data_IF_693087343073
#
_entry.id   IF_693087343073
#
_cell.length_a   1.000
_cell.length_b   1.000
_cell.length_c   1.000
_cell.angle_alpha   90.00
_cell.angle_beta   90.00
_cell.angle_gamma   90.00
#
_symmetry.space_group_name_H-M   'P 1'
#
loop_
_entity.id
_entity.type
_entity.pdbx_description
1 polymer ?
#
# COMPACT_ATOMS: atom_id res chain seq x y z
N UNK A 1 13.32 29.22 20.30
CA UNK A 1 13.73 29.06 18.96
C UNK A 1 13.31 27.90 18.22
N UNK A 2 12.54 26.62 19.34
CA UNK A 2 12.08 25.12 19.25
C UNK A 2 10.69 25.20 18.44
N UNK A 3 9.83 26.31 18.72
CA UNK A 3 8.27 26.21 18.41
C UNK A 3 7.76 26.16 17.11
N UNK A 4 8.88 26.56 16.01
CA UNK A 4 8.45 26.24 14.27
C UNK A 4 9.39 24.74 13.50
N UNK A 5 9.58 24.05 14.25
CA UNK A 5 9.96 23.19 13.77
C UNK A 5 9.18 22.15 13.29
N UNK A 6 8.05 21.67 13.83
CA UNK A 6 6.52 20.66 14.07
C UNK A 6 6.07 21.10 12.57
N UNK A 7 5.44 22.58 12.61
CA UNK A 7 4.60 22.68 11.64
C UNK A 7 5.64 22.85 10.23
N UNK A 8 6.82 23.14 10.19
CA UNK A 8 8.05 23.33 8.74
C UNK A 8 7.88 21.76 8.43
N UNK A 9 7.97 21.01 9.50
CA UNK A 9 8.00 19.72 8.87
C UNK A 9 7.05 18.99 8.48
N UNK A 10 6.16 19.40 9.16
CA UNK A 10 4.79 19.26 8.57
C UNK A 10 4.51 19.41 7.47
N UNK A 11 4.72 20.63 6.38
CA UNK A 11 4.41 21.37 5.24
C UNK A 11 5.21 20.98 5.05
N UNK A 12 6.55 20.76 4.60
CA UNK A 12 7.29 19.65 3.95
C UNK A 12 6.79 17.92 3.61
N UNK A 13 6.50 17.55 4.24
CA UNK A 13 5.70 16.44 4.55
C UNK A 13 4.58 16.44 3.39
N UNK A 14 3.98 17.28 3.51
CA UNK A 14 2.40 17.50 2.80
C UNK A 14 2.49 17.80 1.37
N UNK A 15 4.23 18.80 1.01
CA UNK A 15 4.10 18.60 -0.49
C UNK A 15 4.85 17.77 -0.91
N UNK A 16 6.07 17.30 0.08
CA UNK A 16 6.43 15.91 -0.69
C UNK A 16 5.37 14.86 -0.69
N UNK A 17 4.51 14.54 0.09
CA UNK A 17 3.66 13.30 -0.28
C UNK A 17 2.80 13.60 -1.63
N UNK A 18 2.01 15.27 -1.64
CA UNK A 18 1.43 15.60 -2.95
C UNK A 18 2.10 15.17 -3.99
N UNK A 19 3.15 15.42 -3.96
CA UNK A 19 4.62 15.12 -5.12
C UNK A 19 4.69 13.73 -5.30
N UNK A 20 4.65 13.16 -4.32
CA UNK A 20 5.03 11.65 -4.90
C UNK A 20 3.59 11.24 -5.27
N UNK A 21 2.62 11.43 -4.55
CA UNK A 21 1.64 11.15 -4.95
C UNK A 21 0.77 11.22 -6.06
N UNK A 22 1.16 12.36 -7.00
CA UNK A 22 1.19 13.01 -8.27
C UNK A 22 1.87 11.88 -9.17
N UNK A 23 2.90 11.41 -8.76
CA UNK A 23 3.85 10.52 -9.83
C UNK A 23 3.28 9.50 -10.06
N UNK A 24 2.78 8.59 -8.77
CA UNK A 24 2.38 7.77 -8.82
C UNK A 24 1.19 7.73 -9.23
N UNK A 25 0.36 8.57 -9.71
CA UNK A 25 -1.29 8.61 -9.75
C UNK A 25 -0.90 8.63 -11.17
N UNK A 26 0.07 9.48 -12.00
CA UNK A 26 0.34 9.88 -13.64
C UNK A 26 1.01 8.08 -13.93
N UNK A 27 1.83 7.63 -13.31
CA UNK A 27 2.56 6.64 -13.40
C UNK A 27 1.66 5.31 -13.72
N UNK A 28 0.56 4.91 -12.68
CA UNK A 28 -0.16 3.97 -12.51
C UNK A 28 -1.04 4.10 -13.40
N UNK A 29 -1.69 5.53 -14.02
CA UNK A 29 -3.15 5.44 -14.91
C UNK A 29 -1.88 5.18 -16.52
N UNK A 30 -0.79 5.79 -16.44
CA UNK A 30 -0.14 5.17 -17.85
C UNK A 30 0.45 3.62 -17.78
N UNK A 31 0.92 3.21 -17.01
CA UNK A 31 1.63 1.65 -16.78
C UNK A 31 0.17 0.72 -16.45
N UNK A 32 -1.14 0.79 -16.69
CA UNK A 32 -1.85 0.43 -16.29
C UNK A 32 -1.24 -0.97 -14.97
N UNK A 33 -0.44 -0.76 -14.27
CA UNK A 33 0.08 -1.30 -13.04
C UNK A 33 -0.63 -1.59 -11.45
N UNK A 34 -1.32 -2.64 -11.22
CA UNK A 34 -2.11 -2.90 -10.21
C UNK A 34 -1.35 -3.99 -9.59
N UNK A 35 -1.20 -3.75 -8.27
CA UNK A 35 -0.76 -5.13 -7.35
C UNK A 35 -1.87 -6.23 -7.36
N UNK A 36 -3.38 -5.81 -7.37
CA UNK A 36 -4.34 -6.52 -7.90
C UNK A 36 -4.65 -7.91 -9.23
N UNK A 37 -3.54 -6.81 -9.83
CA UNK A 37 -4.12 -7.83 -11.64
C UNK A 37 -2.91 -8.51 -11.96
N UNK A 38 -1.30 -7.74 -10.68
CA UNK A 38 -0.32 -8.75 -10.76
C UNK A 38 -0.67 -10.39 -10.34
N UNK A 39 -1.89 -10.45 -9.64
CA UNK A 39 -2.30 -11.94 -9.02
C UNK A 39 -3.61 -12.48 -9.92
N UNK A 40 -4.16 -11.42 -10.13
CA UNK A 40 -5.48 -12.28 -10.72
C UNK A 40 -4.91 -11.95 -12.58
N UNK A 41 -4.19 -11.70 -13.18
CA UNK A 41 -3.55 -12.02 -14.57
C UNK A 41 -3.26 -13.37 -14.67
N UNK A 42 -2.01 -13.79 -13.51
CA UNK A 42 -1.53 -15.07 -13.57
C UNK A 42 -2.71 -16.05 -13.82
N UNK A 43 -3.95 -16.38 -13.11
CA UNK A 43 -4.95 -17.27 -12.99
C UNK A 43 -5.73 -17.06 -14.73
N UNK A 44 -6.18 -15.31 -14.70
CA UNK A 44 -7.47 -15.66 -15.81
C UNK A 44 -6.32 -15.43 -17.23
N UNK A 45 -5.15 -14.77 -17.55
CA UNK A 45 -4.33 -14.73 -18.80
C UNK A 45 -3.06 -15.34 -18.71
N UNK A 46 -2.86 -16.38 -17.90
CA UNK A 46 -1.52 -16.38 -17.78
C UNK A 46 -0.26 -15.84 -17.77
N UNK A 47 -0.13 -14.31 -17.84
CA UNK A 47 0.72 -13.51 -18.22
C UNK A 47 1.51 -13.47 -16.67
N UNK A 48 2.56 -12.84 -16.37
CA UNK A 48 3.50 -12.74 -15.43
C UNK A 48 3.92 -11.22 -15.51
N UNK A 49 3.82 -10.60 -16.49
CA UNK A 49 4.41 -9.12 -16.80
C UNK A 49 4.33 -8.21 -15.82
N UNK A 50 2.99 -8.18 -14.73
CA UNK A 50 2.69 -7.27 -13.78
C UNK A 50 3.40 -8.00 -12.96
N UNK A 51 3.60 -8.98 -12.37
CA UNK A 51 4.05 -9.88 -11.00
C UNK A 51 5.88 -9.46 -11.16
N UNK A 52 6.14 -9.97 -13.09
CA UNK A 52 7.32 -9.57 -12.60
C UNK A 52 8.13 -7.34 -12.09
N UNK A 53 7.03 -6.77 -12.73
CA UNK A 53 7.24 -5.38 -12.34
C UNK A 53 7.15 -5.13 -11.30
N UNK A 54 6.19 -6.10 -10.30
CA UNK A 54 6.06 -5.71 -9.31
C UNK A 54 7.22 -6.44 -8.33
N UNK A 55 7.90 -7.30 -8.91
CA UNK A 55 8.73 -8.25 -7.98
C UNK A 55 10.43 -7.29 -8.74
N UNK A 56 10.14 -6.56 -9.22
CA UNK A 56 11.39 -5.39 -9.50
C UNK A 56 11.26 -4.09 -8.63
N UNK A 57 9.86 -3.59 -8.45
CA UNK A 57 9.33 -2.71 -7.37
C UNK A 57 9.97 -3.25 -5.95
N UNK A 58 9.83 -4.40 -5.42
CA UNK A 58 10.16 -4.69 -4.28
C UNK A 58 11.43 -4.59 -4.02
N UNK A 59 12.50 -5.02 -5.27
CA UNK A 59 13.61 -5.44 -4.82
C UNK A 59 14.22 -4.09 -4.75
N UNK A 60 13.71 -3.08 -5.75
CA UNK A 60 14.35 -1.92 -5.49
C UNK A 60 13.99 -1.19 -4.35
N UNK A 61 12.89 -1.11 -3.87
CA UNK A 61 12.59 -1.10 -2.25
C UNK A 61 13.30 -1.59 -1.42
N UNK A 62 13.44 -3.03 -1.27
CA UNK A 62 14.11 -3.40 -0.60
C UNK A 62 15.66 -3.39 -0.09
N UNK A 63 16.42 -2.95 -1.29
CA UNK A 63 17.98 -2.72 -1.65
C UNK A 63 17.80 -1.24 -1.19
N UNK A 64 17.01 -0.27 -1.15
CA UNK A 64 16.77 0.81 -0.98
C UNK A 64 16.48 1.31 0.86
N UNK A 65 15.35 0.49 0.78
CA UNK A 65 15.46 0.28 2.45
C UNK A 65 16.46 0.22 2.99
N UNK A 66 17.13 -0.99 3.36
CA UNK A 66 18.18 -1.61 4.09
C UNK A 66 19.01 -0.37 3.46
N UNK A 67 19.32 0.06 2.50
CA UNK A 67 20.52 1.33 2.39
C UNK A 67 20.50 2.44 2.97
N UNK A 68 19.24 2.77 3.60
CA UNK A 68 18.75 4.06 4.64
C UNK A 68 18.75 3.27 6.01
N UNK A 69 18.71 2.26 6.18
CA UNK A 69 18.63 1.59 7.66
C UNK A 69 20.39 1.98 7.75
N UNK A 70 21.27 1.62 6.94
CA UNK A 70 22.76 1.38 7.06
C UNK A 70 23.30 2.91 7.14
N UNK A 71 22.68 4.23 6.61
CA UNK A 71 22.76 5.08 6.57
C UNK A 71 22.12 5.83 8.22
N UNK A 72 21.68 5.26 9.45
CA UNK A 72 20.72 5.42 10.25
C UNK A 72 19.36 6.36 10.30
N UNK A 73 19.19 6.92 8.69
CA UNK A 73 18.12 7.56 8.66
C UNK A 73 17.16 6.87 8.99
N UNK A 74 16.65 5.79 8.78
CA UNK A 74 15.96 4.94 8.93
C UNK A 74 15.66 3.51 10.10
N UNK A 75 14.68 4.01 11.02
CA UNK A 75 14.75 3.80 12.27
C UNK A 75 13.22 2.34 11.74
N UNK A 76 13.48 0.99 11.15
CA UNK A 76 12.53 0.52 10.77
C UNK A 76 11.66 -0.39 12.28
N UNK A 77 12.38 0.04 13.11
CA UNK A 77 11.70 -0.20 14.39
C UNK A 77 9.94 0.11 14.74
N UNK A 78 10.45 2.06 14.95
CA UNK A 78 9.69 2.11 15.34
C UNK A 78 8.47 2.63 13.60
N UNK A 79 8.43 1.34 13.14
CA UNK A 79 7.33 1.73 11.88
C UNK A 79 6.21 1.07 12.02
N UNK A 80 4.93 1.27 11.85
CA UNK A 80 3.42 0.45 12.03
C UNK A 80 3.90 -1.60 11.09
N UNK A 81 5.27 -1.33 10.37
CA UNK A 81 5.07 -2.74 9.61
C UNK A 81 5.95 -3.43 10.51
N UNK A 82 6.61 -3.27 11.70
CA UNK A 82 7.07 -4.23 12.78
C UNK A 82 6.42 -3.79 14.02
N UNK A 83 5.60 -4.24 14.28
CA UNK A 83 4.67 -4.15 15.69
C UNK A 83 5.81 -5.26 16.17
N UNK A 84 5.89 -4.82 17.39
CA UNK A 84 6.35 -6.19 18.68
C UNK A 84 5.65 -7.26 19.12
N UNK A 85 3.99 -7.05 19.01
CA UNK A 85 3.46 -7.97 18.92
C UNK A 85 3.22 -7.83 17.69
N UNK A 86 2.32 -9.00 17.23
CA UNK A 86 1.99 -9.45 15.94
C UNK A 86 0.89 -10.03 16.28
N UNK A 87 -0.12 -9.75 15.44
CA UNK A 87 -1.77 -9.81 15.30
C UNK A 87 -1.97 -11.08 14.17
N UNK A 88 -1.15 -11.66 14.34
CA UNK A 88 -0.79 -12.92 13.24
C UNK A 88 -2.67 -13.66 12.50
N UNK A 89 -3.45 -13.53 13.26
CA UNK A 89 -4.95 -13.64 12.84
C UNK A 89 -5.42 -12.30 12.12
N UNK A 90 -5.33 -11.21 12.41
CA UNK A 90 -5.48 -10.15 11.55
C UNK A 90 -4.97 -9.81 10.47
N UNK A 91 -3.54 -10.66 10.47
CA UNK A 91 -2.84 -10.55 8.79
C UNK A 91 -3.36 -11.40 7.90
N UNK A 92 -3.84 -12.78 8.60
CA UNK A 92 -4.29 -13.76 8.24
C UNK A 92 -6.33 -13.53 7.39
N UNK A 93 -6.64 -13.14 8.82
CA UNK A 93 -8.13 -12.98 8.05
C UNK A 93 -8.43 -11.48 7.38
N UNK A 94 -7.51 -10.64 7.68
CA UNK A 94 -7.74 -9.30 7.03
C UNK A 94 -7.35 -9.57 5.71
N UNK A 95 -5.91 -9.91 5.43
CA UNK A 95 -5.38 -10.40 4.22
C UNK A 95 -6.53 -10.87 2.93
N UNK A 96 -6.91 -12.20 3.47
CA UNK A 96 -7.88 -12.77 3.14
C UNK A 96 -9.28 -12.21 2.25
N UNK A 97 -9.62 -11.50 3.63
CA UNK A 97 -11.02 -10.55 3.16
C UNK A 97 -10.44 -9.47 2.28
N UNK A 98 -9.47 -8.82 2.10
CA UNK A 98 -9.34 -7.83 1.13
C UNK A 98 -8.67 -8.25 -0.05
N UNK A 99 -8.22 -9.54 -0.09
CA UNK A 99 -8.22 -10.47 -1.22
C UNK A 99 -9.15 -10.68 -2.15
N UNK A 100 -10.48 -10.86 -1.45
CA UNK A 100 -11.46 -11.02 -2.21
C UNK A 100 -12.21 -9.89 -2.34
N UNK A 101 -12.21 -8.67 -1.78
CA UNK A 101 -12.63 -7.44 -2.28
C UNK A 101 -12.21 -7.11 -3.24
N UNK A 102 -10.72 -6.76 -3.56
CA UNK A 102 -9.95 -6.72 -4.55
C UNK A 102 -10.49 -6.94 -6.23
N UNK A 103 -11.02 -8.62 -6.37
CA UNK A 103 -11.60 -9.04 -7.30
C UNK A 103 -13.32 -8.09 -7.56
N UNK A 104 -13.51 -8.40 -6.62
CA UNK A 104 -15.43 -7.50 -6.62
C UNK A 104 -15.26 -5.26 -6.88
N UNK A 105 -13.65 -5.24 -5.81
CA UNK A 105 -14.30 -3.44 -6.40
C UNK A 105 -13.16 -3.44 -8.00
N UNK A 106 -12.54 -4.62 -8.20
CA UNK A 106 -12.06 -4.46 -9.51
C UNK A 106 -10.51 -3.61 -9.98
N UNK A 107 -9.83 -3.84 -8.70
CA UNK A 107 -8.68 -2.96 -8.32
C UNK A 107 -8.17 -3.23 -7.13
N UNK A 108 -6.46 -2.71 -6.86
CA UNK A 108 -6.31 -2.30 -5.47
C UNK A 108 -6.85 -0.79 -5.16
N UNK A 109 -5.99 -0.57 -3.54
CA UNK A 109 -6.49 0.83 -3.12
C UNK A 109 -6.17 1.47 -3.85
N UNK A 110 -4.69 1.81 -3.92
CA UNK A 110 -4.17 3.12 -5.39
C UNK A 110 -5.01 2.91 -6.77
N UNK A 111 -5.17 1.57 -7.22
CA UNK A 111 -5.87 1.93 -8.61
C UNK A 111 -7.37 2.41 -8.27
N UNK A 112 -8.28 2.17 -7.63
CA UNK A 112 -9.07 2.35 -7.81
C UNK A 112 -9.22 4.12 -7.25
N UNK A 113 -8.07 4.85 -6.75
CA UNK A 113 -8.00 5.51 -6.85
C UNK A 113 -7.96 6.45 -7.88
N UNK A 114 -6.68 5.75 -8.75
CA UNK A 114 -6.53 6.27 -10.15
C UNK A 114 -7.96 5.99 -11.25
N UNK A 115 -8.55 4.94 -10.99
CA UNK A 115 -9.98 4.77 -11.48
C UNK A 115 -10.74 6.09 -11.49
N UNK A 116 -10.67 6.86 -10.54
CA UNK A 116 -11.77 8.06 -9.87
C UNK A 116 -11.14 8.86 -10.76
N UNK A 117 -9.76 8.89 -10.62
CA UNK A 117 -9.29 10.04 -11.91
C UNK A 117 -9.31 9.96 -13.31
N UNK A 118 -9.50 8.60 -13.91
CA UNK A 118 -10.22 8.62 -14.96
C UNK A 118 -11.55 8.59 -15.16
N UNK A 119 -12.43 8.91 -14.67
CA UNK A 119 -13.82 8.62 -14.80
C UNK A 119 -14.52 8.08 -14.49
N UNK A 120 -14.02 6.89 -13.76
CA UNK A 120 -15.14 5.41 -13.39
C UNK A 120 -15.75 5.41 -12.20
N UNK A 121 -17.11 5.71 -11.90
CA UNK A 121 -18.21 5.84 -11.66
C UNK A 121 -18.09 4.55 -10.65
N UNK A 122 -17.79 3.33 -11.28
CA UNK A 122 -17.95 1.73 -10.29
C UNK A 122 -16.84 2.25 -9.51
N UNK A 123 -15.38 2.65 -9.63
CA UNK A 123 -14.28 2.71 -8.79
C UNK A 123 -14.45 4.06 -7.61
N UNK A 124 -15.53 4.88 -8.05
CA UNK A 124 -16.14 5.87 -7.04
C UNK A 124 -16.85 5.55 -5.93
N UNK A 125 -17.76 4.83 -6.75
CA UNK A 125 -18.21 3.73 -5.14
C UNK A 125 -17.79 2.87 -3.90
N UNK A 126 -16.66 2.09 -4.84
CA UNK A 126 -15.59 1.37 -4.51
C UNK A 126 -14.77 2.12 -3.30
N UNK A 127 -13.75 3.42 -3.54
CA UNK A 127 -13.53 4.13 -3.06
C UNK A 127 -14.33 4.77 -1.73
N UNK A 128 -15.69 5.52 -2.15
CA UNK A 128 -16.56 5.75 -1.08
C UNK A 128 -16.97 4.00 0.37
N UNK A 129 -17.51 3.47 -0.10
CA UNK A 129 -17.06 1.79 0.67
C UNK A 129 -16.15 1.65 1.61
N UNK A 130 -14.87 1.46 0.74
CA UNK A 130 -13.27 1.15 1.34
C UNK A 130 -13.13 1.74 2.49
N UNK A 131 -13.80 3.66 2.48
CA UNK A 131 -13.54 4.99 3.65
C UNK A 131 -14.21 4.41 4.03
N UNK A 132 -15.57 4.33 4.11
CA UNK A 132 -16.23 4.15 5.32
C UNK A 132 -16.26 2.60 6.34
N UNK A 133 -15.33 1.74 5.44
CA UNK A 133 -15.33 0.72 6.09
C UNK A 133 -13.54 0.62 6.81
N UNK A 134 -12.93 1.34 5.83
CA UNK A 134 -11.81 1.81 6.92
C UNK A 134 -12.15 3.10 8.12
N UNK A 135 -12.52 3.56 7.74
CA UNK A 135 -12.94 4.72 9.02
C UNK A 135 -13.37 4.01 10.38
N UNK A 136 -14.70 3.49 10.01
CA UNK A 136 -15.41 2.37 10.84
C UNK A 136 -14.47 1.47 11.85
N UNK A 137 -13.48 0.59 11.09
CA UNK A 137 -12.89 -0.34 11.60
C UNK A 137 -11.20 0.30 12.54
N UNK A 138 -10.98 1.90 12.19
CA UNK A 138 -10.28 2.42 12.68
C UNK A 138 -10.79 2.99 14.04
N UNK A 139 -11.76 3.86 13.71
CA UNK A 139 -12.33 4.11 15.30
C UNK A 139 -14.06 4.23 15.40
N UNK A 140 -14.55 3.68 14.25
CA UNK A 140 -16.19 3.56 14.79
C UNK A 140 -16.43 2.19 15.25
N UNK A 141 -17.52 1.74 14.97
CA UNK A 141 -18.44 0.39 15.40
C UNK A 141 -17.06 -0.65 14.76
N UNK A 142 -16.92 -0.97 13.97
CA UNK A 142 -15.51 -1.80 13.60
C UNK A 142 -15.10 -1.46 14.30
N UNK A 143 -14.49 -1.17 15.08
CA UNK A 143 -13.40 -0.85 16.02
C UNK A 143 -13.03 -2.12 16.89
N UNK A 144 -14.45 -2.23 17.69
CA UNK A 144 -14.49 -3.39 18.68
C UNK A 144 -14.23 -4.73 18.37
N UNK A 145 -14.39 -4.96 16.72
CA UNK A 145 -14.15 -6.38 16.82
C UNK A 145 -12.51 -6.62 15.92
N UNK A 146 -11.94 -5.30 15.59
CA UNK A 146 -10.76 -4.81 15.42
C UNK A 146 -10.17 -4.85 16.28
N UNK A 147 -10.20 -4.55 17.59
CA UNK A 147 -9.40 -5.02 18.33
C UNK A 147 -9.58 -5.87 19.68
N UNK A 148 -10.97 -6.27 19.59
CA UNK A 148 -11.05 -7.74 20.44
C UNK A 148 -10.71 -9.23 19.90
N UNK A 149 -11.19 -9.11 18.59
CA UNK A 149 -10.57 -10.71 17.99
C UNK A 149 -9.66 -10.61 17.20
N UNK A 150 -9.36 -9.20 16.46
CA UNK A 150 -7.66 -9.62 15.69
C UNK A 150 -6.19 -9.16 16.96
N UNK A 151 -6.99 -8.19 17.73
CA UNK A 151 -5.41 -7.47 18.27
C UNK A 151 -5.45 -8.24 19.66
N UNK A 152 -6.67 -9.30 19.76
CA UNK A 152 -5.90 -9.62 21.47
C UNK A 152 -5.34 -11.27 21.11
N UNK A 153 -5.21 -11.69 20.40
CA UNK A 153 -4.63 -13.03 19.53
C UNK A 153 -3.24 -12.40 18.98
N UNK A 154 -2.20 -11.33 20.03
CA UNK A 154 -0.78 -11.45 19.61
C UNK A 154 -0.05 -12.48 20.10
N UNK A 155 0.70 -12.71 18.98
CA UNK A 155 2.18 -13.42 19.18
C UNK A 155 3.69 -12.29 19.74
N UNK A 156 4.12 -12.53 20.96
CA UNK A 156 5.24 -11.73 21.41
C UNK A 156 6.12 -12.49 20.56
N UNK A 157 7.05 -11.45 19.73
CA UNK A 157 7.87 -12.42 19.24
C UNK A 157 8.78 -10.96 19.19
N UNK A 158 10.47 -11.50 19.80
CA UNK A 158 11.44 -10.73 20.11
C UNK A 158 11.82 -9.35 18.63
N UNK A 159 11.52 -10.33 17.43
CA UNK A 159 11.44 -8.96 16.58
C UNK A 159 10.73 -9.58 15.13
N UNK A 160 9.91 -8.57 14.86
CA UNK A 160 9.34 -8.88 13.63
C UNK A 160 9.59 -8.90 12.47
N UNK A 161 11.09 -8.87 12.25
CA UNK A 161 11.94 -8.72 10.98
C UNK A 161 12.17 -9.75 10.71
N UNK A 162 12.08 -10.22 9.55
CA UNK A 162 12.71 -11.70 8.98
C UNK A 162 14.08 -11.99 9.28
N UNK A 163 15.39 -10.67 8.89
CA UNK A 163 16.63 -11.30 9.03
C UNK A 163 16.83 -11.32 10.70
N UNK A 164 15.86 -10.72 11.55
CA UNK A 164 16.74 -10.90 13.08
C UNK A 164 15.93 -11.73 13.84
N UNK A 165 14.97 -12.86 12.69
CA UNK A 165 14.85 -14.01 13.33
C UNK A 165 15.34 -15.26 12.71
N UNK A 166 16.06 -14.87 12.03
CA UNK A 166 16.83 -15.91 11.34
C UNK A 166 17.95 -16.02 11.64
N UNK A 167 18.58 -15.09 12.19
CA UNK A 167 19.96 -13.91 12.19
C UNK A 167 21.03 -14.23 11.48
N UNK A 168 20.41 -13.77 9.99
CA UNK A 168 21.15 -13.63 8.89
C UNK A 168 21.26 -12.03 8.64
N UNK A 169 22.43 -11.51 8.21
CA UNK A 169 22.52 -10.11 7.72
C UNK A 169 20.86 -9.73 6.59
N UNK A 170 20.60 -9.09 6.92
CA UNK A 170 19.29 -8.62 5.42
C UNK A 170 20.32 -8.20 4.18
N UNK A 171 21.22 -7.68 3.91
CA UNK A 171 21.96 -7.79 2.65
C UNK A 171 22.22 -9.26 2.09
N UNK A 172 21.82 -10.07 3.22
CA UNK A 172 22.62 -11.31 2.11
C UNK A 172 20.81 -12.12 1.62
N UNK A 173 19.54 -11.89 2.94
CA UNK A 173 18.36 -12.04 1.88
C UNK A 173 18.07 -11.25 0.25
N UNK A 174 18.60 -9.43 0.63
CA UNK A 174 18.63 -9.35 -0.49
C UNK A 174 19.51 -9.55 -1.70
N UNK A 175 20.39 -9.90 -1.60
CA UNK A 175 21.21 -10.70 -2.63
C UNK A 175 20.81 -11.95 -3.39
N UNK A 176 20.39 -12.62 -2.89
CA UNK A 176 19.63 -14.66 -2.65
C UNK A 176 18.25 -13.35 -3.59
N UNK A 177 17.44 -12.96 -3.24
CA UNK A 177 16.26 -12.96 -3.69
C UNK A 177 16.93 -11.95 -4.87
N UNK A 178 17.69 -11.23 -5.50
CA UNK A 178 18.12 -10.88 -6.53
C UNK A 178 18.64 -11.90 -7.45
N UNK A 179 19.62 -12.69 -6.83
CA UNK A 179 20.03 -13.88 -7.61
C UNK A 179 18.40 -15.05 -8.34
N UNK A 180 17.80 -15.04 -7.36
CA UNK A 180 16.57 -15.61 -7.81
C UNK A 180 15.91 -14.63 -8.63
N UNK A 181 15.82 -13.89 -8.85
CA UNK A 181 14.99 -13.04 -9.77
C UNK A 181 15.77 -12.84 -11.05
N UNK A 182 17.20 -12.80 -11.34
CA UNK A 182 18.16 -13.18 -11.69
C UNK A 182 18.23 -13.94 -12.94
N UNK A 183 17.91 -15.08 -12.59
CA UNK A 183 17.59 -16.83 -12.52
C UNK A 183 16.18 -16.62 -12.85
N UNK A 184 15.41 -16.39 -12.67
CA UNK A 184 14.00 -16.42 -13.20
C UNK A 184 13.38 -15.67 -13.76
N UNK A 185 14.14 -14.18 -14.14
CA UNK A 185 14.21 -13.20 -15.56
C UNK A 185 14.52 -14.28 -17.03
N UNK A 186 16.34 -14.98 -16.74
CA UNK A 186 16.60 -15.56 -17.58
C UNK A 186 15.92 -16.60 -18.20
N UNK A 187 15.23 -17.51 -17.46
CA UNK A 187 14.67 -18.43 -17.54
C UNK A 187 13.26 -18.29 -18.03
N UNK A 188 12.29 -17.16 -17.72
CA UNK A 188 11.06 -16.85 -18.30
C UNK A 188 11.31 -16.17 -19.53
N UNK A 189 12.13 -16.11 -19.93
CA UNK A 189 12.36 -14.83 -21.67
C UNK A 189 11.44 -15.20 -22.85
N UNK A 190 10.06 -15.14 -22.18
CA UNK A 190 9.23 -14.78 -23.33
C UNK A 190 9.25 -13.74 -24.65
N UNK A 191 9.66 -14.36 -25.48
CA UNK A 191 9.72 -12.93 -26.67
C UNK A 191 9.26 -11.49 -26.69
N UNK A 192 7.74 -12.00 -26.36
CA UNK A 192 7.18 -10.45 -26.28
C UNK A 192 7.57 -9.57 -25.20
N UNK A 193 8.25 -9.96 -24.08
CA UNK A 193 8.88 -8.83 -23.14
C UNK A 193 9.46 -7.98 -23.31
N UNK A 194 10.50 -8.29 -24.63
CA UNK A 194 11.78 -7.38 -24.43
C UNK A 194 11.68 -6.53 -25.20
N UNK A 195 10.85 -6.50 -26.39
CA UNK A 195 10.66 -5.33 -27.54
C UNK A 195 10.10 -4.47 -27.23
N UNK A 196 9.28 -4.42 -26.16
CA UNK A 196 8.35 -3.09 -25.95
C UNK A 196 8.25 -2.75 -24.50
N UNK A 197 9.65 -2.84 -23.86
CA UNK A 197 9.74 -3.19 -22.27
C UNK A 197 9.51 -1.92 -20.97
N UNK A 198 7.92 -1.52 -21.14
CA UNK A 198 8.00 -0.39 -20.29
C UNK A 198 7.41 -0.77 -18.73
N UNK A 199 7.69 -2.19 -18.43
CA UNK A 199 7.25 -3.08 -17.62
C UNK A 199 8.14 -2.92 -16.37
N UNK A 200 9.66 -3.08 -16.92
CA UNK A 200 10.63 -2.86 -15.33
C UNK A 200 10.86 -1.35 -14.94
N UNK A 201 10.56 -0.72 -16.20
CA UNK A 201 10.79 0.99 -15.81
C UNK A 201 9.40 1.28 -15.18
N UNK A 202 8.41 1.55 -15.08
CA UNK A 202 7.54 1.08 -14.48
C UNK A 202 7.67 0.55 -12.88
N UNK A 203 8.29 -0.71 -12.65
CA UNK A 203 8.45 -1.49 -11.53
C UNK A 203 10.14 -0.73 -11.07
N UNK A 204 10.81 -0.60 -11.53
CA UNK A 204 12.07 0.69 -10.80
C UNK A 204 11.04 2.11 -10.35
N UNK A 205 10.17 3.10 -11.39
CA UNK A 205 9.65 4.00 -10.49
C UNK A 205 9.11 3.81 -9.73
N UNK A 206 8.05 3.16 -9.79
CA UNK A 206 7.23 2.46 -8.41
C UNK A 206 7.89 2.06 -7.12
N UNK A 207 8.91 1.23 -7.21
CA UNK A 207 10.38 1.29 -6.37
C UNK A 207 11.18 2.63 -5.82
N UNK A 208 11.30 3.03 -6.74
CA UNK A 208 11.94 4.51 -6.36
C UNK A 208 10.89 5.26 -5.91
N UNK A 209 10.02 5.53 -5.85
CA UNK A 209 8.81 6.46 -5.02
C UNK A 209 8.45 5.52 -3.92
N UNK A 210 8.60 4.48 -3.60
CA UNK A 210 8.38 3.86 -2.17
C UNK A 210 9.91 4.49 -1.27
N UNK A 211 11.50 3.88 -2.00
CA UNK A 211 12.25 4.26 -2.00
C UNK A 211 12.26 6.15 -1.30
N UNK A 212 11.64 6.95 -1.75
CA UNK A 212 11.26 8.26 -1.67
C UNK A 212 10.46 8.50 -0.31
N UNK A 213 9.52 8.09 -0.15
CA UNK A 213 8.48 7.59 1.11
C UNK A 213 9.86 7.49 2.00
N UNK A 214 10.55 6.67 2.15
CA UNK A 214 10.90 5.96 3.16
C UNK A 214 11.83 7.32 3.83
N UNK A 215 12.58 7.67 2.66
CA UNK A 215 13.55 8.53 2.42
C UNK A 215 12.67 9.93 3.54
N UNK A 216 11.89 10.23 2.87
CA UNK A 216 11.35 11.67 3.50
C UNK A 216 10.56 11.07 5.01
N UNK A 217 9.86 10.08 5.22
CA UNK A 217 9.41 10.01 5.85
C UNK A 217 9.95 9.49 7.28
N UNK A 218 11.35 8.97 6.89
CA UNK A 218 12.34 8.41 8.09
C UNK A 218 13.27 9.90 8.65
N UNK A 219 13.95 10.48 7.47
CA UNK A 219 14.57 11.76 7.54
C UNK A 219 13.89 12.96 8.48
N UNK A 220 12.30 13.03 8.36
CA UNK A 220 11.47 13.57 9.36
C UNK A 220 11.18 12.80 10.68
N UNK A 221 11.25 11.78 11.23
CA UNK A 221 11.10 10.80 11.87
C UNK A 221 12.91 11.43 12.57
N UNK A 222 14.30 11.26 12.10
CA UNK A 222 14.84 10.69 12.60
C UNK A 222 15.17 12.53 13.27
N UNK A 223 14.99 13.66 12.68
CA UNK A 223 14.72 15.01 13.53
C UNK A 223 13.45 14.99 14.32
N UNK A 224 12.54 14.23 14.52
CA UNK A 224 11.79 14.76 15.63
C UNK A 224 12.15 13.84 17.26
N UNK A 225 13.27 12.40 16.71
CA UNK A 225 13.65 12.10 17.93
C UNK A 225 15.41 12.76 18.05
N UNK A 226 15.80 13.12 17.58
CA UNK A 226 16.96 13.94 17.83
C UNK A 226 16.31 15.08 18.71
N UNK A 227 15.58 15.65 19.16
CA UNK A 227 15.00 16.42 20.09
C UNK A 227 13.90 15.74 21.35
N UNK A 228 14.73 15.84 22.20
CA UNK A 228 14.56 15.42 23.68
C UNK A 228 13.08 15.48 23.89
N UNK A 229 12.69 16.72 23.74
CA UNK A 229 11.40 17.10 24.16
C UNK A 229 10.09 16.95 23.23
N UNK A 230 10.18 16.59 21.88
CA UNK A 230 9.55 16.15 20.70
C UNK A 230 9.15 14.74 21.10
N UNK A 231 10.64 13.99 21.25
CA UNK A 231 10.77 12.64 21.61
C UNK A 231 9.77 12.01 22.95
N UNK A 232 9.49 12.14 24.00
CA UNK A 232 9.15 12.29 24.86
C UNK A 232 7.12 12.46 24.86
N UNK A 233 6.95 13.39 24.08
CA UNK A 233 5.51 13.73 23.30
C UNK A 233 5.35 11.86 22.88
N UNK A 234 4.80 11.51 23.39
CA UNK A 234 4.13 9.87 22.58
C UNK A 234 3.14 10.38 21.79
N UNK A 235 2.34 11.44 21.63
CA UNK A 235 1.14 12.24 20.34
C UNK A 235 2.33 12.49 19.09
N UNK A 236 2.99 13.49 19.51
CA UNK A 236 4.12 14.19 18.06
C UNK A 236 4.69 12.71 17.38
N UNK A 237 5.01 11.88 18.43
CA UNK A 237 6.18 10.42 17.79
C UNK A 237 5.06 9.53 17.28
N UNK A 238 4.24 9.74 17.53
CA UNK A 238 3.04 8.58 16.95
C UNK A 238 2.61 9.58 15.63
N UNK A 239 2.48 10.37 15.29
CA UNK A 239 2.44 11.32 14.24
C UNK A 239 3.46 10.70 13.50
N UNK A 240 4.38 11.33 13.57
CA UNK A 240 5.88 10.69 12.98
C UNK A 240 6.43 9.74 12.41
N UNK A 241 5.67 8.47 12.72
CA UNK A 241 6.19 7.27 12.29
C UNK A 241 6.39 7.14 11.02
N UNK A 242 7.54 6.15 10.51
CA UNK A 242 8.23 6.07 9.09
C UNK A 242 7.54 5.11 8.78
N UNK A 243 6.05 5.80 7.56
CA UNK A 243 5.61 5.16 6.77
C UNK A 243 5.63 5.45 5.51
N UNK A 244 6.44 5.33 4.38
CA UNK A 244 6.54 5.18 3.21
C UNK A 244 4.92 4.80 2.79
N UNK A 245 4.98 4.48 1.50
CA UNK A 245 3.64 5.19 0.52
C UNK A 245 2.29 4.02 0.87
N UNK A 246 1.23 4.27 1.35
CA UNK A 246 0.45 3.44 2.03
C UNK A 246 -0.67 4.41 1.52
N UNK A 247 -2.09 3.17 1.28
CA UNK A 247 -3.30 4.17 1.30
C UNK A 247 -4.64 3.40 1.96
N UNK A 248 -4.38 2.83 2.98
CA UNK A 248 -5.34 2.28 3.70
C UNK A 248 -5.88 3.00 4.85
N UNK A 249 -4.80 3.53 6.04
CA UNK A 249 -5.43 4.16 6.50
C UNK A 249 -5.32 5.92 6.05
N UNK A 250 -4.23 6.66 4.84
CA UNK A 250 -4.90 7.80 4.54
C UNK A 250 -5.55 7.75 4.06
N UNK A 251 -6.33 6.93 3.03
CA UNK A 251 -7.62 7.30 2.66
C UNK A 251 -8.73 7.18 3.61
N UNK A 252 -8.96 6.65 4.69
CA UNK A 252 -9.83 7.28 5.69
C UNK A 252 -9.70 7.95 6.17
N UNK A 253 -8.37 8.75 6.64
CA UNK A 253 -8.02 10.14 7.23
C UNK A 253 -8.60 11.23 6.38
N UNK A 254 -8.10 11.13 4.58
CA UNK A 254 -9.05 11.81 4.16
C UNK A 254 -10.24 12.47 4.18
N UNK A 255 -11.07 10.90 4.32
CA UNK A 255 -12.50 11.22 4.88
C UNK A 255 -12.83 12.01 5.41
N UNK A 256 -12.47 11.27 6.73
CA UNK A 256 -12.60 12.28 7.85
C UNK A 256 -12.19 13.53 8.11
N UNK A 257 -11.24 13.86 6.94
CA UNK A 257 -10.69 15.92 7.34
C UNK A 257 -11.88 16.42 6.30
N UNK A 258 -12.09 15.67 5.59
CA UNK A 258 -13.11 16.21 4.14
C UNK A 258 -14.46 16.10 5.51
N UNK A 259 -14.74 15.21 5.86
CA UNK A 259 -16.59 14.91 7.13
C UNK A 259 -15.99 16.18 7.97
N UNK A 260 -15.12 16.12 8.63
CA UNK A 260 -15.30 16.76 9.92
C UNK A 260 -14.58 18.34 9.99
N UNK A 261 -13.77 18.91 8.31
CA UNK A 261 -13.08 19.99 8.73
C UNK A 261 -11.61 20.31 9.74
N UNK A 262 -11.58 19.58 10.75
CA UNK A 262 -10.96 19.75 11.94
C UNK A 262 -10.62 18.23 12.63
N UNK A 263 -10.90 17.19 12.32
CA UNK A 263 -10.07 16.00 13.26
C UNK A 263 -8.66 15.40 12.33
N UNK A 264 -8.43 15.82 11.38
CA UNK A 264 -7.19 15.05 11.09
C UNK A 264 -5.92 16.26 10.33
N UNK A 265 -5.12 16.51 10.53
CA UNK A 265 -3.38 17.39 10.23
C UNK A 265 -3.78 16.66 8.66
N UNK A 266 -3.40 16.98 7.58
CA UNK A 266 -2.71 16.79 6.40
C UNK A 266 -1.37 16.80 7.05
N UNK A 267 -1.33 15.15 6.57
CA UNK A 267 -0.07 14.60 6.81
C UNK A 267 0.23 13.96 5.79
N UNK A 268 1.32 13.53 5.65
CA UNK A 268 2.26 12.95 4.42
C UNK A 268 1.12 11.72 3.26
N UNK A 269 0.01 11.05 3.95
CA UNK A 269 -0.02 10.07 3.36
C UNK A 269 -1.59 10.90 2.94
N UNK A 270 -2.60 11.68 3.87
CA UNK A 270 -3.72 12.19 3.17
C UNK A 270 -3.22 13.46 1.94
N UNK A 271 -2.09 13.75 1.77
CA UNK A 271 -1.58 14.31 0.84
C UNK A 271 -1.30 13.55 -0.10
N UNK A 272 -0.63 12.20 -0.23
CA UNK A 272 -0.47 11.62 -0.86
C UNK A 272 -1.92 10.54 -1.83
N UNK A 273 -2.57 10.76 -1.10
CA UNK A 273 -4.02 10.41 -1.94
C UNK A 273 -4.83 11.60 -2.80
N UNK A 274 -4.49 12.82 -2.15
CA UNK A 274 -4.63 14.15 -3.04
C UNK A 274 -3.88 13.87 -4.22
N UNK A 275 -3.02 13.82 -3.69
CA UNK A 275 -1.72 13.83 -5.06
C UNK A 275 -1.92 12.52 -6.16
N UNK A 276 -2.30 11.42 -6.04
CA UNK A 276 -2.61 10.56 -6.71
C UNK A 276 -4.32 10.81 -7.56
N UNK A 277 -5.00 11.38 -6.76
CA UNK A 277 -6.17 11.31 -7.52
C UNK A 277 -6.15 12.91 -8.79
N UNK A 278 -4.99 14.01 -7.90
CA UNK A 278 -4.84 14.88 -8.86
C UNK A 278 -3.95 14.03 -10.07
N UNK A 279 -2.75 13.35 -9.85
CA UNK A 279 -1.79 13.25 -10.31
C UNK A 279 -2.69 12.00 -12.08
N UNK A 280 -3.43 11.14 -11.43
CA UNK A 280 -4.77 10.78 -12.26
C UNK A 280 -4.97 10.81 -13.32
N UNK A 281 -5.49 12.48 -12.75
CA UNK A 281 -6.70 12.76 -13.69
C UNK A 281 -5.59 13.68 -14.44
N UNK A 282 -4.98 14.25 -13.68
CA UNK A 282 -4.03 15.15 -15.04
C UNK A 282 -3.25 14.39 -16.07
N UNK A 283 -2.99 12.64 -15.94
CA UNK A 283 -2.67 11.96 -16.81
C UNK A 283 -3.60 11.90 -17.77
N UNK A 284 -4.98 11.47 -17.52
CA UNK A 284 -6.03 11.14 -18.16
C UNK A 284 -6.46 11.76 -19.18
N UNK A 285 -6.58 13.45 -18.32
CA UNK A 285 -6.89 14.49 -19.34
C UNK A 285 -5.43 15.08 -20.49
N UNK A 286 -4.12 14.50 -20.19
CA UNK A 286 -3.69 14.83 -20.93
C UNK A 286 -3.48 13.08 -22.30
N UNK A 287 -4.03 12.40 -21.83
CA UNK A 287 -4.24 11.19 -22.74
C UNK A 287 -5.12 11.28 -23.37
N UNK A 288 -6.18 12.00 -22.93
CA UNK A 288 -7.46 12.24 -23.57
C UNK A 288 -8.54 10.60 -23.29
N UNK A 289 -7.82 10.29 -22.34
CA UNK A 289 -8.75 8.82 -21.76
C UNK A 289 -9.53 9.30 -20.87
N UNK A 290 -9.90 10.76 -20.26
CA UNK A 290 -10.94 10.48 -19.22
C UNK A 290 -12.32 10.51 -20.06
N UNK A 291 -13.19 9.87 -19.28
CA UNK A 291 -14.72 9.64 -19.52
C UNK A 291 -15.20 9.09 -18.60
N UNK A 292 -16.56 9.25 -18.50
CA UNK A 292 -17.93 9.18 -17.29
C UNK A 292 -17.84 7.59 -17.55
N UNK A 293 -17.52 6.94 -17.03
CA UNK A 293 -18.24 5.15 -17.19
C UNK A 293 -19.00 4.89 -16.40
N UNK A 294 -19.94 4.54 -16.35
CA UNK A 294 -21.57 4.36 -15.42
C UNK A 294 -21.07 2.63 -15.48
N UNK A 295 -21.28 1.25 -14.25
CA UNK A 295 -21.48 0.46 -13.85
C UNK A 295 -22.56 -0.17 -15.29
N UNK A 296 -22.56 -1.02 -15.88
CA UNK A 296 -23.99 -1.18 -17.16
C UNK A 296 -24.47 -2.22 -16.56
N UNK A 297 -24.27 -2.72 -15.23
CA UNK A 297 -25.76 -3.89 -14.68
C UNK A 297 -25.30 -2.99 -13.33
N UNK A 298 -27.38 -2.90 -12.79
CA UNK A 298 -26.85 -3.10 -11.23
C UNK A 298 -25.91 -3.94 -10.18
N UNK A 299 -26.07 -5.67 -10.55
CA UNK A 299 -24.61 -6.27 -9.82
C UNK A 299 -23.31 -5.80 -10.55
N UNK A 300 -22.75 -5.29 -11.17
CA UNK A 300 -21.67 -4.08 -11.00
C UNK A 300 -21.51 -3.79 -10.50
N UNK A 301 -22.55 -3.07 -10.11
CA UNK A 301 -22.60 -1.59 -8.91
C UNK A 301 -22.25 -2.48 -7.70
N UNK A 302 -23.06 -3.53 -7.06
CA UNK A 302 -23.16 -3.92 -5.78
C UNK A 302 -21.65 -4.78 -5.95
N UNK A 303 -20.86 -5.16 -6.68
CA UNK A 303 -19.63 -5.82 -6.75
C UNK A 303 -18.86 -4.67 -5.85
N UNK A 304 -18.82 -3.57 -6.58
CA UNK A 304 -18.02 -2.35 -6.58
C UNK A 304 -18.06 -1.73 -5.01
N UNK A 305 -19.41 -1.99 -4.71
CA UNK A 305 -20.10 -1.64 -3.09
C UNK A 305 -19.51 -2.70 -2.57
N UNK A 306 -19.99 -4.12 -2.24
CA UNK A 306 -19.19 -5.15 -1.70
C UNK A 306 -17.75 -5.23 -1.47
N UNK A 307 -17.19 -5.27 -2.61
CA UNK A 307 -15.58 -5.17 -3.16
C UNK A 307 -15.05 -4.16 -1.77
N UNK A 308 -15.30 -2.84 -2.06
CA UNK A 308 -15.10 -2.01 -1.48
C UNK A 308 -14.86 -1.75 -0.04
N UNK A 309 -16.37 -2.23 0.14
CA UNK A 309 -16.71 -2.47 1.82
C UNK A 309 -15.48 -3.38 2.55
N UNK A 310 -15.05 -4.39 1.93
CA UNK A 310 -14.37 -6.22 2.30
C UNK A 310 -12.70 -5.41 1.99
N UNK A 311 -12.40 -5.03 1.19
CA UNK A 311 -11.13 -4.00 0.84
C UNK A 311 -11.31 -3.47 1.73
N UNK A 312 -11.95 -2.47 2.48
CA UNK A 312 -11.68 -1.42 3.67
C UNK A 312 -11.52 -1.65 4.97
N UNK A 313 -12.38 -3.04 5.60
CA UNK A 313 -12.56 -3.73 6.83
C UNK A 313 -10.94 -4.43 6.72
N UNK A 314 -10.96 -5.48 5.40
CA UNK A 314 -9.42 -6.25 5.13
C UNK A 314 -8.31 -5.36 5.32
N UNK A 315 -8.24 -4.28 5.15
CA UNK A 315 -6.83 -3.14 4.74
C UNK A 315 -6.85 -2.81 6.62
N UNK A 316 -7.62 -2.39 7.11
CA UNK A 316 -7.47 -2.36 8.65
C UNK A 316 -7.23 -3.35 9.46
N UNK A 317 -7.62 -4.58 9.48
CA UNK A 317 -7.30 -5.77 9.98
C UNK A 317 -6.25 -5.91 9.83
N UNK A 318 -5.47 -6.15 8.77
CA UNK A 318 -4.23 -6.77 8.35
C UNK A 318 -3.02 -5.37 8.11
N UNK A 319 -3.40 -4.07 8.75
CA UNK A 319 -2.45 -3.36 9.20
C UNK A 319 -1.90 -2.39 7.74
N UNK A 320 -2.77 -2.73 6.54
CA UNK A 320 -2.33 -2.04 5.41
C UNK A 320 -3.00 -2.65 4.46
N UNK A 321 -2.60 -1.92 2.73
CA UNK A 321 -3.39 -2.49 2.00
C UNK A 321 -1.45 -2.75 1.26
N UNK A 322 -2.16 -3.43 -0.54
CA UNK A 322 -1.08 -3.94 -1.03
C UNK A 322 0.04 -3.31 -0.88
N UNK A 323 -0.22 -1.33 -1.46
CA UNK A 323 1.08 -1.15 -1.37
C UNK A 323 1.53 -0.42 0.12
N UNK A 324 0.88 -0.82 0.96
CA UNK A 324 1.43 -0.48 2.21
C UNK A 324 2.04 -2.07 2.93
N UNK A 325 1.48 -2.87 3.01
CA UNK A 325 2.01 -4.25 3.92
C UNK A 325 3.13 -4.91 2.82
N UNK A 326 2.47 -4.69 1.41
CA UNK A 326 2.99 -5.37 0.25
C UNK A 326 4.24 -4.69 -0.44
N UNK A 327 4.33 -4.09 -0.52
CA UNK A 327 5.57 -3.24 -1.17
C UNK A 327 6.31 -2.55 -0.07
N UNK A 328 5.72 -1.32 1.10
CA UNK A 328 5.66 -0.73 2.13
C UNK A 328 6.80 -1.96 3.02
N UNK A 329 5.62 -2.58 3.70
CA UNK A 329 6.11 -3.64 4.90
C UNK A 329 6.95 -4.82 4.02
N UNK A 330 6.69 -5.29 3.36
CA UNK A 330 7.65 -6.34 2.88
C UNK A 330 9.48 -5.60 2.30
N UNK A 331 9.44 -4.40 1.86
CA UNK A 331 10.62 -3.64 2.02
C UNK A 331 11.57 -3.98 2.95
N UNK A 332 10.75 -4.17 4.30
CA UNK A 332 11.55 -3.84 5.70
C UNK A 332 11.90 -5.47 6.26
N UNK A 333 11.35 -6.01 5.00
CA UNK A 333 11.38 -7.52 5.51
C UNK A 333 10.92 -8.15 6.62
N UNK A 334 9.21 -6.98 6.73
CA UNK A 334 8.27 -6.87 7.78
C UNK A 334 7.91 -8.96 7.54
N UNK A 335 7.84 -9.44 8.56
CA UNK A 335 6.78 -10.71 8.58
C UNK A 335 5.56 -11.03 8.47
N UNK A 336 4.48 -9.36 8.97
CA UNK A 336 3.34 -9.51 8.24
C UNK A 336 2.76 -8.98 7.10
N UNK A 337 3.93 -8.05 6.34
CA UNK A 337 3.78 -7.93 5.42
C UNK A 337 3.91 -9.60 4.29
N UNK A 338 4.59 -10.13 4.43
CA UNK A 338 4.61 -11.41 4.02
C UNK A 338 3.69 -12.07 3.79
N UNK A 339 2.92 -12.47 5.34
CA UNK A 339 1.78 -13.03 5.43
C UNK A 339 0.79 -12.39 4.67
N UNK A 340 0.67 -11.36 4.87
CA UNK A 340 -0.86 -10.42 4.39
C UNK A 340 -0.64 -10.53 2.69
N UNK A 341 1.09 -10.65 2.24
CA UNK A 341 0.69 -10.75 0.94
C UNK A 341 -0.05 -12.45 0.68
N UNK A 342 0.76 -12.74 0.53
CA UNK A 342 0.32 -14.58 0.81
C UNK A 342 -1.05 -14.82 0.61
N UNK A 343 -2.25 -14.44 1.63
CA UNK A 343 -3.29 -14.30 2.02
C UNK A 343 -4.04 -13.32 1.15
N UNK A 344 -4.09 -12.55 0.86
CA UNK A 344 -4.05 -11.74 -0.69
C UNK A 344 -4.49 -12.53 -1.75
N UNK A 345 -3.06 -13.14 -1.82
CA UNK A 345 -3.09 -14.15 -3.50
C UNK A 345 -4.16 -14.92 -3.22
N UNK A 346 -4.18 -15.61 -2.38
CA UNK A 346 -5.34 -16.94 -1.52
C UNK A 346 -6.79 -16.10 -1.38
N UNK A 347 -7.01 -15.30 -1.21
CA UNK A 347 -8.19 -14.69 -1.25
C UNK A 347 -8.96 -14.31 -2.46
N UNK A 348 -7.91 -12.87 -3.70
CA UNK A 348 -8.04 -13.24 -4.94
C UNK A 348 -8.44 -14.48 -5.95
N UNK A 349 -7.46 -15.62 -5.09
CA UNK A 349 -8.25 -16.46 -6.38
C UNK A 349 -9.13 -17.11 -6.05
N UNK A 350 -9.45 -17.29 -4.32
CA UNK A 350 -10.80 -17.80 -4.22
C UNK A 350 -12.15 -17.46 -4.84
N UNK A 351 -11.96 -15.37 -4.96
CA UNK A 351 -12.28 -15.10 -5.53
C UNK A 351 -13.24 -15.18 -6.90
N UNK A 352 -12.05 -15.03 -7.65
CA UNK A 352 -11.93 -15.51 -9.05
C UNK A 352 -12.63 -16.97 -9.44
N UNK A 353 -12.69 -18.28 -8.61
CA UNK A 353 -13.37 -19.23 -8.39
C UNK A 353 -14.28 -18.71 -8.38
N UNK A 354 -15.01 -18.21 -6.97
CA UNK A 354 -16.28 -18.30 -6.69
C UNK A 354 -16.94 -17.45 -8.16
N UNK A 355 -16.53 -15.97 -8.08
CA UNK A 355 -16.98 -15.17 -9.81
C UNK A 355 -17.29 -16.49 -11.21
N UNK A 356 -15.85 -17.08 -11.21
CA UNK A 356 -16.17 -17.85 -12.46
C UNK A 356 -17.39 -18.96 -12.40
N UNK A 357 -17.58 -19.73 -10.87
CA UNK A 357 -18.79 -20.59 -11.09
C UNK A 357 -20.30 -19.95 -10.87
N UNK A 358 -20.04 -18.72 -10.32
CA UNK A 358 -21.51 -17.74 -10.66
C UNK A 358 -21.79 -17.30 -12.10
N UNK A 359 -21.02 -17.74 -12.67
CA UNK A 359 -21.04 -17.30 -14.39
C UNK A 359 -21.22 -18.50 -15.44
N UNK A 360 -20.67 -19.24 -14.77
CA UNK A 360 -21.31 -20.53 -15.54
C UNK A 360 -22.94 -21.38 -15.30
#
# INVERSE_FOLDING_TARGET
MEDNIVPQLQSQLMWAGLAIGFLLGALVQRSNFCMANCFTSIRIYGSFLQFKAYMVALLVAMAGAQFLKDMKILDPSASIYLPTQLPVLGFIAGGFIFGIGIVFAGGCASRILVRVGEGNLGALVSVFAFNLTAGSALGGHLAYTNQYVFRNFQLELPSSSIPDLIGVNAWIIIGAFAVFLAGWFYKSRSEDDFIGAKWPLTGLAVGLLVLAGWYITGDAHSKVMADEFLAMDSSITGKFRPTSLTFAKPNADFFTYIATASGSALDFGVASVIGVLLGSLTAALATKSFNWVVPPHKGAFLGHLIGGLLMGYGAIISMGCNIGQGLTGCSILGLGGVITVVFIILGSWTALWIRERMMS
#
